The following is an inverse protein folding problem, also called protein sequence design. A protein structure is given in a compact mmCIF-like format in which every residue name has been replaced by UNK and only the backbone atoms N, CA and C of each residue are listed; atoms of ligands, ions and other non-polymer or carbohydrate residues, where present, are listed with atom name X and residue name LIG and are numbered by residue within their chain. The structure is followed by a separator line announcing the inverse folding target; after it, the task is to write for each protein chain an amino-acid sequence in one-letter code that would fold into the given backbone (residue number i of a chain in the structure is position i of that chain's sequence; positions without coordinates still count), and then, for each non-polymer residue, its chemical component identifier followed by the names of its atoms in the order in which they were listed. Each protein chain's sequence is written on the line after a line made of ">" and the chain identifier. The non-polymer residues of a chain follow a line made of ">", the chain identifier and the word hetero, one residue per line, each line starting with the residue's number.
data_IF_574450047126
#
_entry.id   IF_574450047126
#
_cell.length_a   1.000
_cell.length_b   1.000
_cell.length_c   1.000
_cell.angle_alpha   90.00
_cell.angle_beta   90.00
_cell.angle_gamma   90.00
#
_symmetry.space_group_name_H-M   'P 1'
#
loop_
_entity.id
_entity.type
_entity.pdbx_description
1 polymer ?
#
# COMPACT_ATOMS: atom_id res chain seq x y z
N UNK A 1 -23.35 13.00 -20.13
CA UNK A 1 -21.85 14.37 -19.51
C UNK A 1 -21.26 13.51 -18.57
N UNK A 2 -19.84 13.21 -18.87
CA UNK A 2 -18.52 12.57 -18.10
C UNK A 2 -18.74 13.90 -16.68
N UNK A 3 -19.47 13.50 -15.13
CA UNK A 3 -18.56 14.21 -14.37
C UNK A 3 -17.22 14.57 -14.00
N UNK A 4 -16.39 15.43 -13.86
CA UNK A 4 -15.60 15.14 -13.56
C UNK A 4 -14.97 14.27 -12.43
N UNK A 5 -14.04 13.20 -12.49
CA UNK A 5 -14.01 12.67 -11.53
C UNK A 5 -13.07 14.00 -10.15
N UNK A 6 -14.06 13.71 -8.89
CA UNK A 6 -13.14 15.04 -7.98
C UNK A 6 -11.75 14.75 -7.84
N UNK A 7 -11.45 15.50 -7.82
CA UNK A 7 -9.97 16.40 -7.16
C UNK A 7 -9.74 14.89 -6.21
N UNK A 8 -8.82 13.81 -6.86
CA UNK A 8 -8.18 13.17 -6.38
C UNK A 8 -6.83 13.39 -5.46
N UNK A 9 -6.49 13.70 -4.53
CA UNK A 9 -5.18 14.02 -4.21
C UNK A 9 -4.45 12.82 -4.96
N UNK A 10 -3.43 12.94 -5.56
CA UNK A 10 -2.36 12.55 -6.33
C UNK A 10 -1.46 12.03 -5.34
N UNK A 11 -1.84 10.69 -4.63
CA UNK A 11 -0.68 10.27 -3.59
C UNK A 11 0.96 10.08 -3.83
N UNK A 12 1.27 11.02 -3.08
CA UNK A 12 2.79 10.88 -2.75
C UNK A 12 3.38 9.56 -2.95
N UNK A 13 3.70 8.74 -3.54
CA UNK A 13 4.48 7.71 -3.95
C UNK A 13 5.20 7.37 -2.26
N UNK A 14 5.75 7.90 -1.34
CA UNK A 14 6.24 7.51 0.03
C UNK A 14 5.55 8.22 1.05
N UNK A 15 4.24 8.22 0.82
CA UNK A 15 3.18 8.63 2.04
C UNK A 15 2.15 7.43 2.35
N UNK A 16 2.00 6.66 3.40
CA UNK A 16 1.33 5.94 4.22
C UNK A 16 0.46 6.45 4.27
N UNK A 17 -1.18 5.69 3.67
CA UNK A 17 -2.69 5.93 4.12
C UNK A 17 -3.24 6.66 5.16
N UNK A 18 -2.62 6.05 5.74
CA UNK A 18 -2.57 5.94 7.62
C UNK A 18 -1.98 7.80 7.75
N UNK A 19 -1.23 8.10 7.56
CA UNK A 19 -0.27 9.67 7.35
C UNK A 19 -1.78 10.91 6.68
N UNK A 20 -2.89 10.29 5.66
CA UNK A 20 -2.86 11.08 4.92
C UNK A 20 -4.65 11.18 5.06
N UNK A 21 -5.14 9.73 5.55
CA UNK A 21 -6.42 9.84 5.67
C UNK A 21 -6.82 10.43 7.14
N UNK A 22 -7.87 10.90 7.12
CA UNK A 22 -8.37 12.19 7.96
C UNK A 22 -10.65 11.08 8.47
N UNK A 23 -10.44 12.05 9.75
CA UNK A 23 -11.57 11.71 10.15
C UNK A 23 -11.96 10.35 10.00
N UNK A 24 -13.76 10.30 9.40
CA UNK A 24 -14.29 9.16 8.51
C UNK A 24 -13.11 7.82 8.63
N UNK A 25 -12.67 8.59 7.63
CA UNK A 25 -11.93 7.39 6.54
C UNK A 25 -10.94 6.94 6.78
N UNK A 26 -10.10 7.63 8.19
CA UNK A 26 -9.14 7.07 8.61
C UNK A 26 -9.13 5.75 9.69
N UNK A 27 -10.41 6.18 10.24
CA UNK A 27 -11.15 5.17 11.26
C UNK A 27 -12.11 3.87 10.12
N UNK A 28 -12.45 4.26 9.04
CA UNK A 28 -12.58 3.05 8.57
C UNK A 28 -11.55 1.72 7.54
N UNK A 29 -10.29 2.72 7.54
CA UNK A 29 -9.51 2.01 7.26
C UNK A 29 -8.67 1.23 8.00
N UNK A 30 -8.49 2.49 9.09
CA UNK A 30 -7.85 1.54 10.66
C UNK A 30 -8.60 0.08 11.19
N UNK A 31 -10.10 -0.07 10.76
CA UNK A 31 -10.94 -0.86 11.36
C UNK A 31 -10.62 -2.37 10.79
N UNK A 32 -10.15 -3.11 11.51
CA UNK A 32 -9.64 -4.30 10.98
C UNK A 32 -10.94 -5.73 10.35
N UNK A 33 -12.06 -5.16 10.08
CA UNK A 33 -13.19 -6.02 10.04
C UNK A 33 -13.33 -5.39 8.50
N UNK A 34 -12.67 -4.16 8.25
CA UNK A 34 -12.91 -3.70 6.51
C UNK A 34 -12.18 -4.49 5.63
N UNK A 35 -13.34 -4.72 4.69
CA UNK A 35 -12.88 -5.60 3.35
C UNK A 35 -11.24 -5.12 2.81
N UNK A 36 -11.05 -4.37 2.70
CA UNK A 36 -9.70 -4.14 2.15
C UNK A 36 -8.34 -4.83 3.44
N UNK A 37 -8.56 -4.64 4.82
CA UNK A 37 -7.88 -5.32 5.61
C UNK A 37 -8.01 -6.83 5.87
N UNK A 38 -9.23 -7.29 5.78
CA UNK A 38 -9.79 -8.62 5.42
C UNK A 38 -8.82 -9.32 4.17
N UNK A 39 -9.09 -8.81 3.04
CA UNK A 39 -8.21 -8.92 1.59
C UNK A 39 -6.75 -9.14 2.26
N UNK A 40 -6.91 -8.16 2.50
CA UNK A 40 -4.51 -7.53 2.52
C UNK A 40 -4.25 -9.28 3.62
N UNK A 41 -5.07 -9.70 4.66
CA UNK A 41 -5.11 -10.43 5.41
C UNK A 41 -4.93 -11.63 4.58
N UNK A 42 -6.27 -12.33 4.52
CA UNK A 42 -6.56 -13.43 3.39
C UNK A 42 -5.73 -14.42 2.34
N UNK A 43 -5.79 -12.70 1.73
CA UNK A 43 -5.23 -12.97 0.01
C UNK A 43 -3.74 -12.61 -0.04
N UNK A 44 -3.53 -11.29 0.33
CA UNK A 44 -2.07 -10.51 0.09
C UNK A 44 -1.21 -10.98 0.70
N UNK A 45 -1.23 -10.99 2.23
CA UNK A 45 -0.49 -11.80 3.18
C UNK A 45 0.21 -13.29 2.80
N UNK A 46 -0.86 -14.20 2.25
CA UNK A 46 -0.74 -15.48 1.95
C UNK A 46 -0.14 -15.60 0.91
N UNK A 47 0.39 -15.02 0.21
CA UNK A 47 1.06 -15.17 -1.68
C UNK A 47 2.13 -15.41 -1.03
N UNK A 48 2.95 -16.68 -1.64
CA UNK A 48 4.56 -17.31 -1.03
C UNK A 48 5.38 -16.25 -1.88
N UNK A 49 5.91 -15.24 -1.57
CA UNK A 49 6.96 -14.54 -2.06
C UNK A 49 7.71 -15.04 -2.56
N UNK A 50 8.40 -16.28 -2.18
CA UNK A 50 9.68 -16.85 -2.55
C UNK A 50 9.49 -17.42 -3.76
N UNK A 51 9.14 -17.81 -4.64
CA UNK A 51 8.63 -17.45 -6.48
C UNK A 51 9.11 -16.95 -7.25
N UNK A 52 8.84 -15.68 -6.22
CA UNK A 52 9.34 -14.29 -6.90
C UNK A 52 10.80 -13.77 -6.59
N UNK A 53 11.51 -14.74 -5.64
CA UNK A 53 12.78 -14.44 -5.16
C UNK A 53 13.75 -13.91 -6.36
N UNK A 54 13.60 -14.50 -7.51
CA UNK A 54 14.55 -13.71 -8.51
C UNK A 54 14.50 -12.69 -8.91
N UNK A 55 13.44 -11.78 -8.47
CA UNK A 55 13.11 -10.58 -8.45
C UNK A 55 13.05 -9.17 -7.58
N UNK A 56 13.82 -10.01 -7.19
CA UNK A 56 14.93 -9.38 -5.65
C UNK A 56 15.54 -9.61 -4.54
N UNK A 57 16.42 -8.86 -4.67
CA UNK A 57 17.74 -9.08 -3.73
C UNK A 57 17.18 -8.93 -2.18
N UNK A 58 17.90 -9.77 -1.24
CA UNK A 58 17.54 -9.37 0.41
C UNK A 58 18.99 -7.97 0.68
N UNK A 59 20.13 -8.34 -0.31
CA UNK A 59 21.18 -7.73 -0.15
C UNK A 59 21.21 -6.07 -0.57
N UNK A 60 20.73 -6.33 -1.90
CA UNK A 60 20.38 -5.03 -2.84
C UNK A 60 19.23 -4.22 -2.73
N UNK A 61 18.71 -3.72 -1.91
CA UNK A 61 17.07 -2.89 -1.92
C UNK A 61 16.99 -2.68 -3.75
N UNK A 62 15.53 -2.53 -3.42
CA UNK A 62 15.00 -2.14 -5.05
C UNK A 62 16.37 -1.03 -5.57
N UNK A 63 15.93 -1.37 -7.02
CA UNK A 63 17.24 -0.79 -7.77
C UNK A 63 17.29 1.01 -7.63
N UNK A 64 16.45 1.56 -7.10
CA UNK A 64 16.46 2.68 -6.62
C UNK A 64 16.18 2.90 -5.26
N UNK A 65 16.08 1.69 -4.28
CA UNK A 65 16.64 2.32 -2.80
C UNK A 65 17.98 3.40 -2.51
N UNK A 66 17.66 4.35 -2.07
CA UNK A 66 19.13 4.72 -1.67
C UNK A 66 19.49 3.71 -0.59
N UNK A 67 21.09 3.23 -0.75
CA UNK A 67 21.84 2.70 0.13
C UNK A 67 22.10 3.31 1.37
N UNK A 68 21.51 3.46 2.39
CA UNK A 68 21.96 4.39 3.44
C UNK A 68 23.04 3.63 4.09
N UNK A 69 24.55 4.27 4.39
CA UNK A 69 25.64 3.91 4.64
C UNK A 69 25.60 4.83 5.97
#
# INVERSE_FOLDING_TARGET
>A
MFKESGKNPQLDMFSSPSGMLRGSSLKDYLKNGSWHNIFREHVVARVNEDIFKVLYSSDNGTPYAPVSH
#
